data_IF_759229081826
#
_entry.id   IF_759229081826
#
_cell.length_a   1.000
_cell.length_b   1.000
_cell.length_c   1.000
_cell.angle_alpha   90.00
_cell.angle_beta   90.00
_cell.angle_gamma   90.00
#
_symmetry.space_group_name_H-M   'P 1'
#
loop_
_entity.id
_entity.type
_entity.pdbx_description
1 polymer ?
#
# COMPACT_ATOMS: atom_id res chain seq x y z
N UNK A 1 -16.73 -22.80 5.21
CA UNK A 1 -17.65 -22.15 4.16
C UNK A 1 -16.37 -21.89 3.06
N UNK A 2 -16.54 -22.34 2.16
CA UNK A 2 -15.58 -22.60 0.94
C UNK A 2 -15.07 -20.94 0.77
N UNK A 3 -13.94 -20.91 1.34
CA UNK A 3 -13.13 -19.21 0.65
C UNK A 3 -13.09 -19.34 -0.89
N UNK A 4 -13.83 -18.16 -1.46
CA UNK A 4 -13.37 -18.23 -3.08
C UNK A 4 -12.08 -17.93 -3.54
N UNK A 5 -11.45 -18.77 -3.86
CA UNK A 5 -10.05 -18.83 -4.83
C UNK A 5 -9.98 -17.86 -5.70
N UNK A 6 -9.13 -16.38 -5.33
CA UNK A 6 -9.00 -15.42 -5.84
C UNK A 6 -8.85 -15.66 -7.49
N UNK A 7 -9.64 -15.70 -8.64
CA UNK A 7 -8.80 -15.51 -9.98
C UNK A 7 -7.80 -14.67 -9.85
N UNK A 8 -6.66 -15.09 -10.05
CA UNK A 8 -5.25 -14.35 -10.79
C UNK A 8 -5.80 -13.75 -11.98
N UNK A 9 -6.45 -12.63 -12.09
CA UNK A 9 -6.60 -12.05 -13.66
C UNK A 9 -5.42 -11.74 -13.95
N UNK A 10 -3.92 -12.29 -13.84
CA UNK A 10 -3.48 -12.18 -15.40
C UNK A 10 -2.93 -13.17 -15.40
N UNK A 11 -3.23 -12.62 -17.27
CA UNK A 11 -3.41 -13.76 -18.39
C UNK A 11 -2.68 -14.39 -17.88
N UNK A 12 -2.37 -15.77 -18.04
CA UNK A 12 -1.54 -16.56 -17.81
C UNK A 12 -0.32 -16.45 -19.17
N UNK A 13 0.62 -16.07 -18.40
CA UNK A 13 1.72 -16.28 -19.10
C UNK A 13 2.25 -17.26 -20.69
N UNK A 14 0.67 -18.52 -20.95
CA UNK A 14 1.02 -19.23 -21.47
C UNK A 14 0.65 -18.98 -22.89
N UNK A 15 0.09 -17.84 -22.88
CA UNK A 15 -0.90 -17.31 -24.31
C UNK A 15 0.56 -16.29 -25.23
N UNK A 16 1.23 -15.71 -24.18
CA UNK A 16 2.74 -14.90 -24.85
C UNK A 16 3.68 -16.15 -24.64
N UNK A 17 3.79 -16.67 -24.19
CA UNK A 17 4.70 -17.78 -24.32
C UNK A 17 5.38 -18.73 -26.04
N UNK A 18 3.90 -18.19 -26.81
CA UNK A 18 4.66 -19.39 -27.95
C UNK A 18 4.75 -17.95 -29.27
N UNK A 19 5.47 -17.15 -28.78
CA UNK A 19 5.88 -16.14 -29.95
C UNK A 19 7.53 -16.74 -29.58
N UNK A 20 7.96 -16.85 -28.47
CA UNK A 20 9.64 -17.37 -27.87
C UNK A 20 9.99 -18.69 -28.22
N UNK A 21 9.80 -19.03 -28.78
CA UNK A 21 10.15 -20.64 -29.55
C UNK A 21 10.75 -21.30 -28.39
N UNK A 22 10.42 -22.91 -28.30
CA UNK A 22 10.85 -23.88 -27.06
C UNK A 22 12.36 -24.01 -27.61
N UNK A 23 13.24 -23.30 -28.94
CA UNK A 23 14.62 -24.13 -29.65
C UNK A 23 15.55 -23.63 -29.23
N UNK A 24 15.45 -22.20 -28.67
CA UNK A 24 16.67 -21.29 -28.42
C UNK A 24 16.49 -21.02 -26.61
N UNK A 25 17.98 -20.95 -26.13
CA UNK A 25 18.54 -21.32 -24.45
C UNK A 25 17.90 -19.81 -24.45
N UNK A 26 17.33 -20.19 -22.52
CA UNK A 26 16.78 -18.80 -22.58
C UNK A 26 18.21 -18.04 -21.92
N UNK A 27 18.20 -16.38 -21.95
CA UNK A 27 18.55 -15.87 -22.35
C UNK A 27 18.03 -14.47 -21.30
N UNK A 28 18.58 -13.50 -20.21
CA UNK A 28 18.31 -12.65 -19.63
C UNK A 28 17.44 -11.69 -20.24
N UNK A 29 17.97 -11.16 -21.30
CA UNK A 29 16.80 -10.01 -22.22
C UNK A 29 15.36 -10.67 -22.86
N UNK A 30 15.40 -11.81 -23.22
CA UNK A 30 14.43 -13.35 -23.42
C UNK A 30 13.41 -13.40 -22.15
N UNK A 31 14.16 -13.38 -21.02
CA UNK A 31 13.33 -13.80 -19.78
C UNK A 31 12.45 -12.41 -19.33
N UNK A 32 13.09 -11.10 -18.93
CA UNK A 32 12.63 -9.99 -18.53
C UNK A 32 12.10 -9.17 -19.76
N UNK A 33 12.42 -9.86 -21.21
CA UNK A 33 11.86 -8.95 -22.11
C UNK A 33 12.11 -7.52 -22.71
N UNK A 34 13.43 -7.27 -22.03
CA UNK A 34 13.77 -6.08 -21.62
C UNK A 34 13.89 -5.37 -23.19
N UNK A 35 14.12 -5.47 -24.60
CA UNK A 35 13.63 -4.77 -25.72
C UNK A 35 12.22 -4.20 -25.82
N UNK A 36 11.26 -5.37 -24.84
CA UNK A 36 9.75 -4.59 -25.04
C UNK A 36 9.79 -3.45 -23.94
N UNK A 37 10.23 -3.90 -22.77
CA UNK A 37 10.16 -3.23 -21.55
C UNK A 37 11.08 -1.86 -21.79
N UNK A 38 12.19 -1.63 -22.66
CA UNK A 38 12.76 -0.41 -23.03
C UNK A 38 11.96 0.26 -23.98
N UNK A 39 10.91 -0.32 -25.01
CA UNK A 39 10.92 0.35 -25.91
C UNK A 39 9.21 1.18 -25.64
N UNK A 40 8.81 1.00 -23.90
CA UNK A 40 7.36 1.38 -23.99
C UNK A 40 7.34 2.99 -23.49
N UNK A 41 8.44 3.58 -23.27
CA UNK A 41 8.93 4.76 -23.13
C UNK A 41 9.17 5.83 -24.18
N UNK A 42 7.22 6.47 -24.70
CA UNK A 42 7.22 7.34 -25.62
C UNK A 42 6.59 8.55 -25.03
N UNK A 43 7.60 9.55 -25.73
CA UNK A 43 7.48 11.28 -25.73
C UNK A 43 6.35 11.59 -26.14
N UNK A 44 5.62 11.95 -25.70
CA UNK A 44 4.15 12.91 -26.50
C UNK A 44 4.77 14.34 -27.11
N UNK A 45 5.95 14.76 -26.54
CA UNK A 45 5.81 16.25 -27.22
C UNK A 45 6.82 15.97 -28.15
N UNK A 46 6.61 17.27 -29.27
CA UNK A 46 7.57 17.58 -30.41
C UNK A 46 7.85 18.81 -30.62
N UNK A 47 8.96 19.13 -30.40
CA UNK A 47 10.02 18.00 -30.22
C UNK A 47 10.46 17.59 -28.62
N UNK A 48 10.97 16.60 -28.73
CA UNK A 48 11.10 15.60 -27.75
C UNK A 48 11.72 16.61 -26.30
N UNK A 49 10.89 16.47 -25.68
CA UNK A 49 11.40 17.19 -24.14
C UNK A 49 12.11 16.28 -23.25
N UNK A 50 13.84 16.92 -23.23
CA UNK A 50 14.57 15.91 -22.30
C UNK A 50 14.09 15.16 -21.04
N UNK A 51 13.08 15.59 -20.16
CA UNK A 51 12.89 15.23 -18.71
C UNK A 51 11.41 14.60 -18.97
N UNK A 52 10.72 14.35 -19.88
CA UNK A 52 9.70 13.69 -20.31
C UNK A 52 9.61 12.23 -20.43
N UNK A 53 10.80 12.11 -20.82
CA UNK A 53 11.09 10.59 -20.77
C UNK A 53 11.44 9.88 -19.01
N UNK A 54 11.96 11.15 -18.75
CA UNK A 54 12.34 10.80 -16.83
C UNK A 54 10.91 10.58 -16.22
N UNK A 55 10.20 11.58 -16.69
CA UNK A 55 8.51 11.43 -15.92
C UNK A 55 7.89 10.09 -16.16
N UNK A 56 7.86 9.48 -17.45
CA UNK A 56 7.44 8.50 -17.75
C UNK A 56 7.87 7.21 -17.24
N UNK A 57 9.34 7.62 -17.39
CA UNK A 57 10.08 6.46 -16.58
C UNK A 57 9.92 5.92 -14.87
N UNK A 58 9.80 6.95 -14.04
CA UNK A 58 9.45 7.12 -13.19
C UNK A 58 8.03 6.60 -12.53
N UNK A 59 6.80 7.01 -13.44
CA UNK A 59 5.58 6.42 -13.28
C UNK A 59 5.37 4.84 -13.81
N UNK A 60 6.17 4.64 -14.49
CA UNK A 60 6.48 3.04 -15.08
C UNK A 60 7.43 2.48 -13.84
N UNK A 61 8.18 2.67 -13.36
CA UNK A 61 8.87 2.11 -11.96
C UNK A 61 7.61 1.59 -10.96
N UNK A 62 7.10 3.16 -10.68
CA UNK A 62 6.17 3.01 -9.63
C UNK A 62 5.29 2.11 -9.96
N UNK A 63 4.42 1.95 -11.20
CA UNK A 63 3.15 0.85 -11.39
C UNK A 63 3.57 -0.62 -11.47
N UNK A 64 5.36 -0.89 -11.80
CA UNK A 64 5.94 -2.22 -11.41
C UNK A 64 6.09 -2.36 -10.05
N UNK A 65 6.38 -1.44 -8.99
CA UNK A 65 6.46 -1.72 -8.03
C UNK A 65 4.94 -1.72 -7.25
N UNK A 66 4.09 -1.37 -7.33
CA UNK A 66 2.52 -1.53 -6.86
C UNK A 66 2.12 -3.04 -7.54
N UNK A 67 2.43 -3.24 -8.65
CA UNK A 67 2.10 -4.88 -8.81
C UNK A 67 2.59 -5.24 -7.89
N UNK A 68 4.39 -5.18 -7.50
CA UNK A 68 4.62 -6.39 -6.37
C UNK A 68 4.53 -6.31 -5.10
N UNK A 69 4.00 -4.91 -4.87
CA UNK A 69 3.33 -4.55 -3.46
C UNK A 69 1.69 -4.98 -3.03
N UNK A 70 1.28 -5.24 -4.64
CA UNK A 70 -0.17 -6.03 -4.10
C UNK A 70 0.07 -7.57 -4.27
N UNK A 71 1.09 -8.16 -5.10
CA UNK A 71 1.12 -9.20 -5.25
C UNK A 71 1.77 -9.83 -3.51
N UNK A 72 2.81 -8.89 -2.67
CA UNK A 72 3.00 -9.36 -1.37
C UNK A 72 1.79 -9.27 -0.59
N UNK A 73 1.12 -8.32 -0.47
CA UNK A 73 -0.25 -8.26 0.47
C UNK A 73 -0.76 -9.28 0.26
N UNK A 74 -1.59 -10.04 -1.45
CA UNK A 74 -2.47 -10.81 -1.56
C UNK A 74 -1.83 -11.82 -0.69
N UNK A 75 -0.64 -12.50 -0.94
CA UNK A 75 0.07 -13.57 -0.45
C UNK A 75 0.26 -13.49 1.12
N UNK A 76 0.02 -12.35 1.58
CA UNK A 76 0.28 -12.00 2.95
C UNK A 76 -1.25 -12.15 3.71
N UNK A 77 -2.35 -11.92 3.16
CA UNK A 77 -3.98 -12.45 3.11
C UNK A 77 -4.02 -13.58 3.17
N UNK A 78 -3.41 -14.57 2.33
CA UNK A 78 -3.90 -15.95 1.96
C UNK A 78 -2.89 -16.81 3.47
N UNK A 79 -1.58 -16.00 3.48
CA UNK A 79 -0.59 -16.56 4.70
C UNK A 79 -1.78 -16.17 6.25
N UNK A 80 -2.14 -15.35 6.45
CA UNK A 80 -2.89 -14.99 7.33
C UNK A 80 -3.80 -15.99 7.86
N UNK A 81 -4.92 -16.34 6.90
CA UNK A 81 -5.77 -17.10 6.94
C UNK A 81 -5.66 -18.39 6.80
N UNK A 82 -4.00 -18.47 6.97
CA UNK A 82 -3.32 -20.66 7.27
C UNK A 82 -3.12 -20.18 8.35
N UNK A 83 -2.92 -19.13 9.47
CA UNK A 83 -2.52 -19.13 10.43
C UNK A 83 -0.79 -18.99 10.56
N UNK A 84 -0.46 -18.40 9.19
CA UNK A 84 1.06 -18.41 8.92
C UNK A 84 1.74 -17.18 9.41
N UNK A 85 1.17 -16.64 10.87
CA UNK A 85 1.69 -14.95 10.62
C UNK A 85 2.96 -14.60 10.71
N UNK A 86 4.49 -15.44 10.78
CA UNK A 86 5.43 -15.09 10.81
C UNK A 86 5.85 -14.94 9.00
N UNK A 87 5.23 -15.97 8.12
CA UNK A 87 5.18 -15.95 6.85
C UNK A 87 4.70 -14.58 6.23
N UNK A 88 3.66 -14.46 7.04
CA UNK A 88 2.76 -13.01 6.68
C UNK A 88 3.16 -11.77 6.99
N UNK A 89 4.23 -11.60 8.26
CA UNK A 89 5.08 -10.30 8.54
C UNK A 89 6.20 -9.80 7.77
N UNK A 90 6.67 -11.43 7.16
CA UNK A 90 8.16 -11.51 6.37
C UNK A 90 7.76 -10.50 4.89
N UNK A 91 6.31 -11.00 4.45
CA UNK A 91 6.40 -10.79 3.27
C UNK A 91 5.62 -9.29 3.21
N UNK A 92 5.16 -8.64 4.44
CA UNK A 92 4.72 -7.39 4.91
C UNK A 92 6.26 -6.38 4.62
N UNK A 93 6.75 -7.34 5.39
CA UNK A 93 8.23 -6.39 5.43
C UNK A 93 9.16 -6.13 4.25
N UNK A 94 8.84 -6.99 3.00
CA UNK A 94 9.30 -6.78 1.71
C UNK A 94 8.27 -5.63 1.24
N UNK A 95 6.96 -5.75 1.21
CA UNK A 95 5.88 -4.03 0.96
C UNK A 95 6.77 -2.81 1.06
N UNK A 96 7.12 -3.17 2.82
CA UNK A 96 7.59 -2.01 3.23
C UNK A 96 9.27 -1.29 2.94
N UNK A 97 10.09 -2.52 2.54
CA UNK A 97 11.50 -2.25 1.75
C UNK A 97 10.76 -1.49 0.53
N UNK A 98 9.60 -1.86 -0.01
CA UNK A 98 9.35 -1.56 -1.70
C UNK A 98 9.06 0.36 -1.20
N UNK A 99 8.14 0.83 -0.26
CA UNK A 99 7.47 1.78 -0.13
C UNK A 99 8.66 2.47 0.25
N UNK A 100 9.67 2.26 1.27
CA UNK A 100 10.93 2.65 1.29
C UNK A 100 11.79 3.39 -0.13
N UNK A 101 11.84 2.35 -0.99
CA UNK A 101 12.25 2.75 -2.27
C UNK A 101 10.92 3.97 -3.33
N UNK A 102 10.02 3.92 -3.14
CA UNK A 102 9.21 4.30 -3.61
C UNK A 102 8.92 5.58 -3.17
N UNK A 103 9.41 5.97 -2.01
CA UNK A 103 9.81 7.56 -1.40
C UNK A 103 10.80 7.82 -1.42
N UNK A 104 12.06 7.23 -1.63
CA UNK A 104 13.36 7.99 -2.08
C UNK A 104 13.30 7.84 -3.90
N UNK A 105 12.61 7.34 -4.87
CA UNK A 105 12.02 7.67 -5.83
C UNK A 105 11.58 9.27 -6.15
N UNK A 106 10.74 9.54 -5.08
CA UNK A 106 10.02 11.29 -5.83
C UNK A 106 11.18 12.39 -5.64
N UNK A 107 12.45 11.76 -4.80
CA UNK A 107 13.50 12.74 -5.05
C UNK A 107 14.36 12.71 -6.43
N UNK A 108 14.47 11.69 -6.66
CA UNK A 108 14.70 11.74 -8.50
C UNK A 108 13.70 12.45 -9.13
N UNK A 109 12.79 12.29 -9.30
CA UNK A 109 11.51 13.36 -10.05
C UNK A 109 11.85 14.87 -9.79
N UNK A 110 12.07 15.33 -7.95
CA UNK A 110 12.75 16.00 -7.70
C UNK A 110 13.67 17.13 -8.56
N UNK A 111 14.59 16.68 -9.22
CA UNK A 111 15.73 16.93 -10.00
C UNK A 111 15.00 17.76 -11.14
N UNK A 112 14.07 17.68 -11.81
CA UNK A 112 13.52 18.22 -12.58
C UNK A 112 12.70 19.96 -12.32
N UNK A 113 13.38 20.83 -12.90
CA UNK A 113 12.96 22.45 -12.57
C UNK A 113 11.34 21.88 -12.98
N UNK A 114 10.51 23.01 -12.61
CA UNK A 114 9.59 23.65 -12.71
C UNK A 114 8.91 23.73 -14.37
N UNK A 115 9.48 24.56 -14.58
CA UNK A 115 9.84 25.14 -16.10
C UNK A 115 10.00 23.84 -17.27
N UNK A 116 10.78 22.82 -16.66
CA UNK A 116 11.25 21.88 -17.93
C UNK A 116 9.60 20.97 -17.57
N UNK A 117 9.04 20.55 -16.28
CA UNK A 117 7.93 20.21 -16.34
C UNK A 117 6.85 20.68 -17.36
N UNK A 118 6.35 22.15 -16.65
CA UNK A 118 5.78 23.01 -17.56
C UNK A 118 5.64 23.06 -19.01
N UNK A 119 7.18 22.23 -19.61
CA UNK A 119 7.13 22.48 -21.04
C UNK A 119 6.27 21.10 -21.62
N UNK A 120 6.04 20.04 -21.09
CA UNK A 120 5.35 19.10 -21.72
C UNK A 120 3.85 18.73 -20.91
N UNK A 121 3.62 19.65 -19.56
CA UNK A 121 2.55 19.35 -18.96
C UNK A 121 1.22 19.36 -19.50
N UNK A 122 1.04 20.18 -20.20
CA UNK A 122 -0.62 20.43 -20.78
C UNK A 122 -0.54 19.38 -21.56
N UNK A 123 0.41 18.41 -22.25
CA UNK A 123 0.31 17.01 -23.40
C UNK A 123 -0.19 16.25 -22.33
N UNK A 124 -0.10 15.81 -21.17
CA UNK A 124 -0.99 15.31 -20.06
C UNK A 124 -2.14 14.78 -20.01
N UNK A 125 -2.98 16.15 -20.22
CA UNK A 125 -4.41 16.56 -20.11
C UNK A 125 -5.18 15.39 -20.90
N UNK A 126 -5.97 15.04 -20.43
CA UNK A 126 -6.65 14.76 -19.21
C UNK A 126 -6.15 13.79 -18.07
N UNK A 127 -4.53 12.93 -18.63
CA UNK A 127 -4.52 11.99 -17.65
C UNK A 127 -3.86 12.34 -16.37
N UNK A 128 -3.78 12.04 -15.32
CA UNK A 128 -3.20 12.43 -14.01
C UNK A 128 -3.19 10.94 -13.02
N UNK A 129 -2.46 11.58 -11.92
CA UNK A 129 -1.82 10.01 -11.20
C UNK A 129 -3.37 9.86 -10.45
N UNK A 130 -4.32 10.67 -10.30
CA UNK A 130 -5.29 9.89 -9.89
C UNK A 130 -6.15 8.55 -10.40
N UNK A 131 -5.77 8.36 -11.58
CA UNK A 131 -6.11 7.41 -12.67
C UNK A 131 -5.09 5.80 -12.24
N UNK A 132 -4.08 5.98 -11.26
CA UNK A 132 -3.82 4.91 -11.49
C UNK A 132 -4.24 3.83 -11.03
N UNK A 133 -4.84 2.97 -11.03
CA UNK A 133 -5.45 1.88 -10.96
C UNK A 133 -5.20 1.16 -9.75
N UNK A 134 -3.73 0.62 -9.65
CA UNK A 134 -3.13 0.19 -8.72
C UNK A 134 -2.70 0.47 -7.55
N UNK A 135 -2.53 1.83 -7.33
CA UNK A 135 -2.68 2.59 -6.26
C UNK A 135 -4.03 2.84 -5.50
N UNK A 136 -5.29 2.96 -6.17
CA UNK A 136 -6.26 2.55 -5.62
C UNK A 136 -6.87 1.00 -5.18
N UNK A 137 -5.96 0.21 -5.40
CA UNK A 137 -6.26 -1.12 -5.54
C UNK A 137 -5.73 -1.68 -4.12
N UNK A 138 -4.59 -0.83 -3.92
CA UNK A 138 -3.77 -0.73 -2.68
C UNK A 138 -3.71 0.18 -1.56
N UNK A 139 -4.46 1.15 -1.80
CA UNK A 139 -5.97 1.83 -0.76
C UNK A 139 -7.09 0.97 0.04
N UNK A 140 -7.69 0.10 -1.28
CA UNK A 140 -8.90 -0.37 -1.28
C UNK A 140 -8.37 -1.87 -0.16
N UNK A 141 -7.46 -2.50 -0.17
CA UNK A 141 -7.06 -4.00 0.55
C UNK A 141 -6.58 -3.51 1.81
N UNK A 142 -5.86 -2.05 1.70
CA UNK A 142 -5.43 -1.43 2.97
C UNK A 142 -6.14 -1.21 4.10
N UNK A 143 -7.81 -0.89 3.39
CA UNK A 143 -8.70 -0.40 4.05
C UNK A 143 -9.29 1.09 3.94
N UNK A 144 -8.93 1.59 3.08
CA UNK A 144 -9.25 2.84 2.75
C UNK A 144 -10.25 2.55 1.45
N UNK A 145 -11.67 1.87 1.87
CA UNK A 145 -12.54 2.03 0.96
C UNK A 145 -13.14 3.17 0.39
N UNK A 146 -13.32 3.56 -0.34
CA UNK A 146 -14.34 5.04 -0.98
C UNK A 146 -14.99 4.38 -2.21
N UNK A 147 -16.33 4.16 -1.84
CA UNK A 147 -17.05 4.48 -3.55
C UNK A 147 -17.14 5.48 -4.43
N UNK A 148 -16.62 6.49 -4.18
CA UNK A 148 -16.85 7.57 -4.69
C UNK A 148 -15.47 7.71 -5.74
N UNK A 149 -14.72 7.25 -5.88
CA UNK A 149 -13.16 6.91 -6.15
C UNK A 149 -13.55 5.30 -7.18
N UNK A 150 -13.93 4.16 -7.07
CA UNK A 150 -15.11 3.24 -7.53
C UNK A 150 -15.76 4.27 -8.86
N UNK A 151 -16.36 5.12 -8.28
CA UNK A 151 -16.84 5.28 -9.45
C UNK A 151 -16.39 6.45 -10.97
N UNK A 152 -15.12 6.77 -9.85
CA UNK A 152 -14.84 7.21 -11.16
C UNK A 152 -14.09 6.63 -12.30
N UNK A 153 -14.08 4.90 -12.17
CA UNK A 153 -13.25 4.48 -13.04
C UNK A 153 -14.07 3.63 -13.74
N UNK A 154 -15.97 3.84 -13.76
CA UNK A 154 -16.99 3.58 -14.37
C UNK A 154 -16.64 3.11 -15.77
N UNK A 155 -15.99 4.35 -16.66
CA UNK A 155 -16.13 4.07 -18.17
C UNK A 155 -14.79 2.96 -18.05
N UNK A 156 -13.71 2.40 -17.33
CA UNK A 156 -12.72 1.77 -17.84
C UNK A 156 -13.00 0.22 -17.31
N UNK A 157 -14.02 -0.07 -17.84
CA UNK A 157 -14.53 -1.61 -17.49
C UNK A 157 -13.28 -2.61 -16.98
N UNK A 158 -11.87 -2.38 -17.47
CA UNK A 158 -10.94 -3.60 -16.77
C UNK A 158 -10.28 -3.06 -15.46
N UNK A 159 -10.58 -1.32 -15.62
CA UNK A 159 -10.36 -0.87 -13.88
C UNK A 159 -10.98 -0.91 -12.95
N UNK A 160 -12.66 -0.61 -13.34
CA UNK A 160 -13.41 -0.71 -12.39
C UNK A 160 -13.57 -2.11 -11.78
N UNK A 161 -13.94 -2.90 -12.76
CA UNK A 161 -13.54 -4.75 -12.35
C UNK A 161 -12.71 -5.16 -11.46
N UNK A 162 -11.65 -4.81 -11.82
CA UNK A 162 -10.53 -4.97 -10.42
C UNK A 162 -10.58 -4.07 -9.34
N UNK A 163 -10.94 -2.80 -9.00
CA UNK A 163 -10.91 -1.93 -7.98
C UNK A 163 -12.46 -2.52 -7.39
N UNK A 164 -13.88 -3.09 -7.88
CA UNK A 164 -15.33 -3.58 -7.39
C UNK A 164 -14.51 -4.75 -6.68
N UNK A 165 -13.90 -5.89 -7.14
CA UNK A 165 -13.53 -6.94 -6.43
C UNK A 165 -12.43 -6.26 -5.34
N UNK A 166 -11.36 -5.38 -4.99
CA UNK A 166 -10.67 -5.12 -4.18
C UNK A 166 -12.04 -4.83 -3.09
N UNK A 167 -12.47 -3.58 -3.42
CA UNK A 167 -13.69 -3.11 -2.81
C UNK A 167 -14.68 -4.16 -1.87
N UNK A 168 -15.15 -5.05 -2.65
CA UNK A 168 -15.96 -6.39 -2.15
C UNK A 168 -15.13 -7.34 -0.88
N UNK A 169 -13.33 -7.56 -1.31
CA UNK A 169 -13.26 -8.65 -0.73
C UNK A 169 -12.85 -7.93 0.59
N UNK A 170 -12.30 -8.76 2.07
CA UNK A 170 -11.54 -8.54 2.55
C UNK A 170 -10.41 -7.59 2.95
N UNK A 171 -10.46 -6.69 3.35
CA UNK A 171 -8.93 -5.43 3.96
C UNK A 171 -8.10 -6.53 4.81
N UNK A 172 -6.49 -6.41 4.42
CA UNK A 172 -5.81 -6.40 5.79
C UNK A 172 -5.91 -6.17 6.86
N UNK A 173 -6.64 -5.57 7.79
CA UNK A 173 -6.83 -4.98 8.93
C UNK A 173 -8.16 -6.25 9.23
N UNK A 174 -9.05 -6.20 8.74
CA UNK A 174 -10.20 -7.33 8.83
C UNK A 174 -9.32 -8.85 8.73
N UNK A 175 -8.56 -9.03 8.27
CA UNK A 175 -7.70 -10.74 7.90
C UNK A 175 -7.04 -10.64 9.06
N UNK A 176 -6.39 -9.45 9.78
CA UNK A 176 -5.57 -9.53 10.42
C UNK A 176 -5.94 -9.70 11.90
N UNK A 177 -7.16 -9.19 12.11
CA UNK A 177 -8.29 -9.07 13.70
C UNK A 177 -9.17 -10.59 13.54
N UNK A 178 -9.30 -11.12 12.60
CA UNK A 178 -9.57 -12.48 11.95
C UNK A 178 -8.46 -13.40 12.42
N UNK A 179 -7.30 -13.08 12.17
CA UNK A 179 -6.13 -14.10 13.12
C UNK A 179 -6.14 -13.99 14.38
N UNK A 180 -6.14 -12.71 15.00
CA UNK A 180 -5.76 -12.35 16.36
C UNK A 180 -7.51 -12.88 17.07
N UNK A 181 -8.69 -13.31 16.63
CA UNK A 181 -9.69 -14.12 17.11
C UNK A 181 -9.40 -15.45 16.68
N UNK A 182 -8.95 -15.83 16.09
CA UNK A 182 -8.50 -17.49 16.29
C UNK A 182 -7.57 -17.86 16.88
N UNK A 183 -6.73 -17.15 17.37
CA UNK A 183 -5.41 -17.14 18.28
C UNK A 183 -6.16 -16.28 19.79
N UNK A 184 -6.97 -16.83 20.21
CA UNK A 184 -8.12 -15.96 21.24
C UNK A 184 -7.86 -14.72 21.89
N UNK A 185 -7.49 -13.52 20.61
CA UNK A 185 -7.78 -12.29 21.50
C UNK A 185 -8.85 -11.91 21.01
N UNK A 186 -9.53 -11.14 22.17
CA UNK A 186 -10.53 -10.47 22.31
C UNK A 186 -10.45 -9.11 20.92
N UNK A 187 -10.56 -9.58 19.25
CA UNK A 187 -10.59 -8.56 18.26
C UNK A 187 -11.50 -8.70 17.33
N UNK A 188 -12.97 -7.85 18.03
CA UNK A 188 -14.36 -8.35 16.94
C UNK A 188 -13.86 -7.83 15.98
N UNK A 189 -14.85 -8.48 15.05
CA UNK A 189 -15.00 -8.12 13.44
C UNK A 189 -15.74 -6.34 13.49
N UNK A 190 -15.16 -5.72 12.61
CA UNK A 190 -16.23 -4.54 11.76
C UNK A 190 -17.43 -5.06 11.21
N UNK A 191 -18.22 -4.29 11.68
CA UNK A 191 -19.84 -4.18 11.36
C UNK A 191 -20.26 -3.36 11.37
N UNK A 192 -20.56 -2.62 10.45
CA UNK A 192 -21.36 -1.24 9.90
C UNK A 192 -22.95 -1.49 10.13
N UNK A 193 -23.40 -2.62 10.58
CA UNK A 193 -24.91 -2.44 10.57
C UNK A 193 -25.47 -2.51 12.52
N UNK A 194 -24.32 -2.80 13.38
CA UNK A 194 -24.42 -2.40 14.05
C UNK A 194 -24.45 -0.53 14.87
N UNK A 195 -25.30 -0.20 16.20
CA UNK A 195 -25.04 0.92 16.43
C UNK A 195 -23.88 1.70 16.43
N UNK A 196 -24.03 3.19 16.44
CA UNK A 196 -22.30 3.98 16.37
C UNK A 196 -21.61 3.35 18.28
N UNK A 197 -22.48 3.31 19.17
CA UNK A 197 -22.02 2.56 20.65
C UNK A 197 -21.25 1.27 20.48
N UNK A 198 -21.92 0.02 19.67
CA UNK A 198 -21.56 -0.47 19.89
C UNK A 198 -20.03 -0.94 18.81
N UNK A 199 -20.19 -0.17 18.18
CA UNK A 199 -18.98 0.09 16.96
C UNK A 199 -17.81 0.70 17.68
N UNK A 200 -17.77 1.71 18.48
CA UNK A 200 -16.93 2.14 19.62
C UNK A 200 -16.62 0.89 20.19
N UNK A 201 -17.59 0.80 21.11
CA UNK A 201 -17.25 -0.73 21.94
C UNK A 201 -16.05 -1.63 21.57
N UNK A 202 -16.61 -1.99 19.76
CA UNK A 202 -15.29 -2.98 19.27
C UNK A 202 -14.26 -2.49 18.67
N UNK A 203 -14.61 -1.00 18.66
CA UNK A 203 -13.00 -0.41 18.20
C UNK A 203 -12.17 -0.78 19.78
N UNK A 204 -12.57 0.04 20.42
CA UNK A 204 -11.51 -0.38 22.25
C UNK A 204 -11.27 -1.20 22.40
N UNK A 205 -11.56 -2.53 21.86
CA UNK A 205 -11.68 -3.92 21.99
C UNK A 205 -10.56 -4.12 21.14
N UNK A 206 -10.89 -4.14 19.98
CA UNK A 206 -9.31 -4.25 18.79
C UNK A 206 -8.32 -3.49 19.62
N UNK A 207 -8.02 -2.14 20.26
CA UNK A 207 -7.14 -1.35 20.78
C UNK A 207 -6.51 -2.17 22.03
N UNK A 208 -7.53 -2.79 22.42
CA UNK A 208 -7.01 -3.52 24.16
C UNK A 208 -6.60 -4.87 23.06
N UNK A 209 -6.75 -5.36 21.99
CA UNK A 209 -6.37 -6.54 21.94
C UNK A 209 -4.73 -6.70 21.38
N UNK A 210 -4.30 -5.18 20.99
CA UNK A 210 -3.28 -4.91 20.54
C UNK A 210 -1.94 -4.39 21.48
N UNK A 211 -3.15 -3.60 22.56
CA UNK A 211 -2.12 -3.83 23.62
C UNK A 211 -1.77 -4.52 24.43
N UNK A 212 -2.34 -5.90 24.67
CA UNK A 212 -1.82 -7.00 24.95
C UNK A 212 -0.71 -7.72 24.17
N UNK A 213 -0.75 -7.53 23.08
CA UNK A 213 -0.08 -7.90 21.87
C UNK A 213 1.55 -7.20 22.41
N UNK A 214 1.68 -5.54 22.27
CA UNK A 214 2.08 -5.21 23.07
C UNK A 214 3.20 -5.06 23.81
N UNK A 215 2.35 -5.53 25.14
CA UNK A 215 2.77 -5.78 26.55
C UNK A 215 3.11 -7.38 26.93
N UNK A 216 2.78 -8.06 25.75
CA UNK A 216 3.23 -9.30 25.89
C UNK A 216 4.37 -10.19 24.92
N UNK A 217 4.73 -9.39 24.18
CA UNK A 217 5.25 -9.32 23.04
C UNK A 217 6.20 -10.62 22.92
N UNK A 218 7.06 -10.95 23.52
CA UNK A 218 7.63 -12.29 24.15
C UNK A 218 6.87 -13.29 23.73
N UNK A 219 5.95 -13.16 24.38
CA UNK A 219 4.50 -14.54 24.04
C UNK A 219 3.86 -14.28 22.95
N UNK A 220 3.93 -13.03 22.30
CA UNK A 220 2.67 -13.22 21.41
C UNK A 220 3.98 -12.62 20.11
N UNK A 221 4.85 -12.99 20.03
CA UNK A 221 6.17 -12.61 19.09
C UNK A 221 5.61 -12.58 17.65
N UNK A 222 4.99 -13.60 16.96
CA UNK A 222 4.75 -13.03 15.90
C UNK A 222 3.65 -12.25 15.55
N UNK A 223 2.20 -12.17 16.35
CA UNK A 223 1.12 -11.18 16.09
C UNK A 223 1.96 -9.39 16.63
N UNK A 224 2.76 -9.72 17.34
CA UNK A 224 3.82 -8.60 17.30
C UNK A 224 4.76 -8.12 16.18
N UNK A 225 5.35 -9.35 15.93
CA UNK A 225 5.96 -9.24 14.07
C UNK A 225 5.00 -8.57 13.17
N UNK A 226 3.98 -9.34 12.96
CA UNK A 226 2.61 -9.04 12.24
C UNK A 226 1.99 -7.40 12.15
N UNK A 227 1.89 -7.17 13.81
CA UNK A 227 1.64 -5.76 13.94
C UNK A 227 2.72 -4.40 13.58
N UNK A 228 3.67 -4.70 14.16
CA UNK A 228 5.00 -3.84 13.61
C UNK A 228 4.89 -3.78 12.10
N UNK A 229 4.48 -4.55 11.46
CA UNK A 229 5.10 -4.81 10.26
C UNK A 229 3.84 -4.16 9.09
N UNK A 230 3.11 -3.94 9.38
CA UNK A 230 1.46 -3.52 8.91
C UNK A 230 1.02 -2.18 9.46
N UNK A 231 1.76 -1.93 10.81
CA UNK A 231 2.35 -0.42 11.06
C UNK A 231 3.08 0.29 10.46
N UNK A 232 4.21 -0.16 10.26
CA UNK A 232 5.24 0.33 8.79
C UNK A 232 4.29 0.75 7.47
N UNK A 233 3.65 -0.38 6.95
CA UNK A 233 3.47 -0.01 6.17
C UNK A 233 2.38 0.99 5.76
N UNK A 234 1.57 1.11 7.10
CA UNK A 234 0.32 2.38 6.88
C UNK A 234 1.76 3.56 7.29
N UNK A 235 2.90 3.59 8.01
CA UNK A 235 3.75 4.95 8.23
C UNK A 235 4.35 5.60 6.77
N UNK A 236 4.56 4.18 5.86
CA UNK A 236 5.42 4.38 4.43
C UNK A 236 4.76 4.83 3.54
N UNK A 237 3.65 4.51 3.38
CA UNK A 237 1.90 5.19 2.86
C UNK A 237 2.05 6.23 3.06
N UNK A 238 2.02 6.91 4.50
CA UNK A 238 1.76 8.32 4.55
C UNK A 238 3.00 9.18 4.59
N UNK A 239 4.02 8.59 4.75
CA UNK A 239 5.35 9.41 4.22
C UNK A 239 5.46 9.36 2.46
N UNK A 240 5.23 8.50 2.01
CA UNK A 240 4.95 8.89 0.30
C UNK A 240 3.67 9.79 -0.03
N UNK A 241 2.70 9.87 1.10
CA UNK A 241 1.87 10.46 0.65
C UNK A 241 2.76 12.14 0.93
N UNK A 242 2.63 12.77 1.86
CA UNK A 242 3.68 13.98 2.27
C UNK A 242 4.86 14.31 1.41
N UNK A 243 5.82 13.18 1.09
CA UNK A 243 7.07 13.62 -0.04
C UNK A 243 6.17 14.10 -1.17
N UNK A 244 5.33 12.94 -1.80
CA UNK A 244 4.59 13.35 -2.90
C UNK A 244 4.10 14.61 -2.82
N UNK A 245 3.11 15.02 -2.04
CA UNK A 245 2.56 16.31 -1.74
C UNK A 245 3.33 17.33 -2.43
N UNK A 246 4.44 17.44 -1.13
CA UNK A 246 5.79 18.35 -0.95
C UNK A 246 6.36 18.82 -2.35
N UNK A 247 6.53 17.95 -3.09
CA UNK A 247 7.12 17.58 -4.43
C UNK A 247 5.84 18.49 -5.42
N UNK A 248 4.67 18.02 -5.69
CA UNK A 248 3.82 18.47 -6.58
C UNK A 248 3.37 20.19 -6.04
N UNK A 249 3.72 20.79 -4.65
CA UNK A 249 3.80 21.88 -4.27
C UNK A 249 4.37 22.87 -5.10
N UNK A 250 6.00 22.35 -5.23
CA UNK A 250 6.99 22.63 -5.24
C UNK A 250 7.60 22.41 -7.09
N UNK A 251 6.92 21.67 -7.72
CA UNK A 251 6.32 21.49 -8.98
C UNK A 251 5.98 22.29 -9.91
N UNK A 252 4.47 22.55 -9.00
CA UNK A 252 3.28 23.30 -9.91
C UNK A 252 2.26 24.40 -9.14
N UNK A 253 3.19 24.26 -7.55
CA UNK A 253 2.05 25.38 -6.42
C UNK A 253 0.77 24.85 -6.78
N UNK A 254 0.52 25.92 -6.12
CA UNK A 254 -1.06 25.77 -6.01
C UNK A 254 -2.02 25.67 -7.57
N UNK A 255 -1.47 25.67 -8.23
CA UNK A 255 -2.22 25.13 -9.97
C UNK A 255 -3.13 23.63 -9.68
N UNK A 256 -4.28 24.01 -10.35
CA UNK A 256 -5.48 22.79 -10.76
C UNK A 256 -4.17 21.52 -11.04
N UNK A 257 -4.82 20.15 -10.96
CA UNK A 257 -4.16 18.84 -10.86
C UNK A 257 -4.57 19.10 -13.03
N UNK A 258 -3.80 18.14 -13.53
CA UNK A 258 -4.09 17.90 -15.33
C UNK A 258 -5.88 16.97 -15.50
N UNK A 259 -6.38 16.09 -14.21
CA UNK A 259 -6.97 15.38 -13.97
C UNK A 259 -8.15 16.40 -13.62
N UNK A 260 -8.90 17.57 -13.15
CA UNK A 260 -9.40 18.49 -13.33
C UNK A 260 -9.78 18.03 -11.41
N UNK A 261 -8.32 17.41 -10.75
CA UNK A 261 -8.65 17.45 -9.37
C UNK A 261 -8.88 19.30 -8.41
N UNK A 262 -9.00 19.50 -7.43
CA UNK A 262 -8.83 20.63 -6.62
C UNK A 262 -7.10 20.67 -6.22
N UNK A 263 -6.39 19.70 -6.83
CA UNK A 263 -4.41 19.86 -6.81
C UNK A 263 -4.16 19.60 -5.03
N UNK A 264 -3.20 20.60 -4.80
CA UNK A 264 -2.67 20.13 -3.24
C UNK A 264 -3.77 20.32 -2.12
N UNK A 265 -4.80 21.08 -2.23
CA UNK A 265 -6.17 21.13 -1.39
C UNK A 265 -6.67 19.55 -0.60
N UNK A 266 -6.66 19.02 -2.13
CA UNK A 266 -7.40 17.55 -1.93
C UNK A 266 -6.15 16.49 -1.52
N UNK A 267 -5.14 16.60 -2.00
CA UNK A 267 -4.20 15.61 -1.55
C UNK A 267 -3.51 15.94 0.19
N UNK A 268 -3.58 16.64 0.58
CA UNK A 268 -3.74 17.41 2.15
C UNK A 268 -4.50 16.71 2.88
N UNK A 269 -5.88 16.26 2.74
CA UNK A 269 -6.95 15.73 3.19
C UNK A 269 -6.54 13.95 3.85
N UNK A 270 -5.76 14.21 2.52
CA UNK A 270 -5.17 12.15 2.67
C UNK A 270 -4.22 12.04 3.87
N UNK A 271 -3.51 13.40 4.27
CA UNK A 271 -2.39 12.44 5.20
C UNK A 271 -2.51 12.29 6.94
N UNK A 272 -3.67 12.68 7.09
CA UNK A 272 -4.61 11.99 8.37
C UNK A 272 -5.21 10.56 8.31
N UNK A 273 -5.14 10.44 7.21
CA UNK A 273 -5.66 9.08 7.12
C UNK A 273 -4.73 7.48 6.98
N UNK A 274 -5.44 7.50 8.08
CA UNK A 274 -4.85 5.66 8.66
C UNK A 274 -5.39 4.35 7.91
N UNK A 275 -4.60 3.44 7.79
CA UNK A 275 -4.98 2.25 7.58
C UNK A 275 -5.41 1.52 8.51
N UNK A 276 -4.63 1.42 9.67
CA UNK A 276 -4.85 0.90 10.83
C UNK A 276 -4.60 1.26 11.97
N UNK A 277 -5.86 2.38 12.22
CA UNK A 277 -5.72 3.43 13.14
C UNK A 277 -5.45 2.78 14.75
N UNK A 278 -5.94 1.12 14.99
CA UNK A 278 -6.25 0.95 16.46
C UNK A 278 -4.55 0.57 16.68
N UNK A 279 -3.78 0.29 15.78
CA UNK A 279 -2.47 0.03 15.80
C UNK A 279 -1.75 1.44 16.25
N UNK A 280 -1.77 2.27 15.47
CA UNK A 280 -1.32 4.07 16.68
C UNK A 280 -2.18 4.21 17.95
N UNK A 281 -3.14 4.06 18.26
CA UNK A 281 -3.91 4.10 19.31
C UNK A 281 -3.66 3.59 20.52
N UNK A 282 -3.36 2.44 19.98
CA UNK A 282 -2.79 1.44 21.13
C UNK A 282 -1.62 1.85 21.94
N UNK A 283 -0.82 2.75 21.09
CA UNK A 283 0.43 3.07 22.04
C UNK A 283 0.26 3.85 22.61
N UNK A 284 -0.47 5.00 22.92
CA UNK A 284 -1.13 5.81 23.80
C UNK A 284 -1.57 5.13 25.16
N UNK A 285 -1.64 4.43 25.09
CA UNK A 285 -1.47 3.49 26.15
C UNK A 285 -0.85 2.64 27.03
N UNK A 286 0.39 2.55 26.20
CA UNK A 286 1.60 2.14 26.62
C UNK A 286 1.95 2.69 27.96
N UNK A 287 1.75 2.14 29.14
CA UNK A 287 2.68 2.34 30.66
C UNK A 287 3.84 1.91 30.84
N UNK A 288 4.89 2.34 31.07
CA UNK A 288 6.75 2.24 31.67
C UNK A 288 6.28 0.99 32.96
N UNK A 289 5.23 0.97 33.59
CA UNK A 289 5.10 -0.14 34.44
C UNK A 289 5.46 -1.65 34.00
N UNK A 290 4.79 -1.81 32.33
CA UNK A 290 4.42 -3.15 31.55
C UNK A 290 5.73 -3.24 31.04
N UNK A 291 6.74 -2.73 30.69
CA UNK A 291 7.72 -2.76 29.81
C UNK A 291 8.74 -3.00 30.76
N UNK A 292 9.16 -2.51 32.32
CA UNK A 292 9.96 -2.95 32.80
C UNK A 292 10.29 -4.65 33.28
N UNK A 293 9.48 -5.05 33.48
CA UNK A 293 9.61 -6.37 33.30
C UNK A 293 10.37 -7.53 32.91
N UNK A 294 10.77 -7.07 31.70
CA UNK A 294 11.02 -8.01 30.46
C UNK A 294 12.55 -7.54 29.94
N UNK A 295 12.96 -6.09 30.34
CA UNK A 295 14.31 -5.85 30.24
C UNK A 295 15.20 -6.53 30.75
N UNK A 296 16.18 -7.34 29.99
CA UNK A 296 17.52 -8.26 30.72
C UNK A 296 18.39 -7.27 31.14
N UNK A 297 18.05 -6.01 30.84
CA UNK A 297 19.32 -4.71 31.55
C UNK A 297 18.99 -3.99 32.50
N UNK A 298 17.56 -4.45 32.35
CA UNK A 298 16.83 -3.85 34.11
C UNK A 298 17.80 -4.04 35.06
N UNK A 299 18.61 -3.03 35.75
CA UNK A 299 19.43 -3.16 37.02
C UNK A 299 18.28 -3.55 37.87
N UNK A 300 18.60 -4.80 39.11
CA UNK A 300 17.51 -4.93 40.35
C UNK A 300 17.55 -3.10 40.87
N UNK A 301 15.85 -2.92 41.17
CA UNK A 301 15.89 -1.45 41.48
C UNK A 301 16.27 -1.83 43.12
N UNK A 302 17.41 -1.41 43.40
CA UNK A 302 17.77 -1.25 45.21
C UNK A 302 16.62 -1.23 45.79
N UNK A 303 15.72 -2.37 46.29
CA UNK A 303 14.92 -1.62 47.41
C UNK A 303 15.58 -0.95 48.69
N UNK A 304 15.40 0.44 49.06
CA UNK A 304 15.53 0.86 50.30
C UNK A 304 14.28 1.58 50.62
#
# INVERSE_FOLDING_TARGET
>A
MLIPSFPSFIPHPSTLMNEYGKSAPLSYNKYLRVPDLIGLQQCLSGPEHHDELLFITIHQAYELWFKQVLHEIDATIVMMNEDRGAAAARALQRVVEIEKLLVNQIHILETMTPIKFLGFRERLNPASGFQSMQFREIEFVSGQKHEGILNEFRDDGFAYERLRQRFEAPTLGEVFFALLRRRGLEAPAEDDSTSEAQRKKDYERRVKAILEILTHFEKRYEEFQLAEALLEHDEYFSLWRSHHIKMVERMVGAKRGTGGSEGIGYLQTTLNKKFFPELWEARTYLDIKHGAEGCPFASPSSQR
#
